data_IF_204187480270
#
_entry.id   IF_204187480270
#
_cell.length_a   1.000
_cell.length_b   1.000
_cell.length_c   1.000
_cell.angle_alpha   90.00
_cell.angle_beta   90.00
_cell.angle_gamma   90.00
#
_symmetry.space_group_name_H-M   'P 1'
#
loop_
_entity.id
_entity.type
_entity.pdbx_description
1 polymer ?
#
# COMPACT_ATOMS: atom_id res chain seq x y z
N UNK A 1 35.37 4.29 3.59
CA UNK A 1 34.55 4.77 4.77
C UNK A 1 33.27 4.84 4.66
N UNK A 2 32.44 4.02 5.34
CA UNK A 2 30.83 3.77 4.84
C UNK A 2 30.11 5.21 5.83
N UNK A 3 28.98 5.61 5.55
CA UNK A 3 27.79 5.51 6.16
C UNK A 3 27.06 6.41 5.98
N UNK A 4 25.45 5.93 4.95
CA UNK A 4 24.12 5.85 5.49
C UNK A 4 23.31 7.03 5.47
N UNK A 5 22.37 7.70 4.59
CA UNK A 5 20.89 6.92 4.58
C UNK A 5 20.54 7.50 5.55
N UNK A 6 19.16 8.04 6.06
CA UNK A 6 17.78 8.27 6.18
C UNK A 6 17.30 9.23 5.17
N UNK A 7 16.38 8.65 4.65
CA UNK A 7 15.14 9.46 3.87
C UNK A 7 13.90 9.13 4.62
N UNK A 8 13.08 10.41 5.23
CA UNK A 8 12.17 9.78 6.04
C UNK A 8 10.92 9.81 5.11
N UNK A 9 10.10 8.73 4.70
CA UNK A 9 8.55 8.82 4.35
C UNK A 9 7.75 8.34 4.73
N UNK A 10 6.94 8.82 5.14
CA UNK A 10 5.83 9.54 5.95
C UNK A 10 4.74 8.68 5.05
N UNK A 11 3.71 7.73 6.46
CA UNK A 11 2.90 6.54 6.04
C UNK A 11 1.49 7.43 5.74
N UNK A 12 0.52 6.75 4.68
CA UNK A 12 -0.10 7.28 4.00
C UNK A 12 -1.79 7.40 5.48
N UNK A 13 -2.38 8.03 5.43
CA UNK A 13 -3.85 7.93 6.18
C UNK A 13 -5.23 7.75 5.10
N UNK A 14 -5.62 6.13 6.02
CA UNK A 14 -6.55 5.02 5.35
C UNK A 14 -7.88 5.76 5.64
N UNK A 15 -8.72 6.13 4.84
CA UNK A 15 -9.97 6.24 5.37
C UNK A 15 -10.62 5.04 5.06
N UNK A 16 -11.26 4.10 6.07
CA UNK A 16 -12.18 3.01 5.91
C UNK A 16 -13.17 2.84 5.53
N UNK A 17 -13.51 2.33 4.18
CA UNK A 17 -14.68 2.14 3.21
C UNK A 17 -15.50 1.09 4.45
N UNK A 18 -16.52 1.08 4.54
CA UNK A 18 -17.24 -0.08 5.01
C UNK A 18 -17.76 -1.03 4.65
N UNK A 19 -17.25 -2.04 4.11
CA UNK A 19 -17.62 -3.01 3.44
C UNK A 19 -18.39 -3.93 4.63
N UNK A 20 -20.01 -3.85 4.13
CA UNK A 20 -20.64 -5.29 4.90
C UNK A 20 -20.68 -6.32 4.16
N UNK A 21 -19.98 -7.15 4.73
CA UNK A 21 -20.06 -8.61 4.67
C UNK A 21 -21.43 -9.43 4.92
N UNK A 22 -21.61 -10.68 3.62
CA UNK A 22 -22.78 -11.18 3.97
C UNK A 22 -22.67 -12.52 5.02
N UNK A 23 -23.87 -12.24 5.48
CA UNK A 23 -23.83 -13.37 7.16
C UNK A 23 -23.21 -14.85 6.43
N UNK A 24 -22.53 -15.36 7.57
CA UNK A 24 -21.97 -16.78 7.58
C UNK A 24 -22.90 -17.89 7.47
N UNK A 25 -22.55 -18.75 6.50
CA UNK A 25 -23.19 -19.81 6.84
C UNK A 25 -22.72 -20.89 7.79
N UNK A 26 -23.87 -21.33 8.38
CA UNK A 26 -23.44 -22.11 9.83
C UNK A 26 -22.84 -23.42 9.59
N UNK A 27 -21.76 -23.24 9.54
CA UNK A 27 -21.16 -24.99 9.84
C UNK A 27 -20.78 -25.45 11.19
N UNK A 28 -21.39 -26.16 11.47
CA UNK A 28 -21.48 -27.19 13.10
C UNK A 28 -19.87 -27.41 12.84
N UNK A 29 -19.36 -27.02 13.87
CA UNK A 29 -17.90 -26.97 14.04
C UNK A 29 -17.85 -27.86 15.54
N UNK A 30 -17.11 -29.22 15.72
CA UNK A 30 -16.61 -29.46 17.02
C UNK A 30 -15.39 -29.01 17.15
N UNK A 31 -15.72 -28.45 19.01
CA UNK A 31 -14.40 -27.65 19.39
C UNK A 31 -13.19 -28.49 19.76
N UNK A 32 -11.79 -27.94 19.06
CA UNK A 32 -10.56 -28.73 19.43
C UNK A 32 -10.20 -27.34 20.40
N UNK A 33 -10.32 -28.22 21.61
CA UNK A 33 -9.80 -26.99 22.65
C UNK A 33 -8.50 -27.50 23.01
N UNK A 34 -8.12 -26.11 22.33
CA UNK A 34 -6.50 -25.48 22.29
C UNK A 34 -6.29 -25.25 24.22
N UNK A 35 -6.10 -25.69 24.92
CA UNK A 35 -5.96 -25.34 26.34
C UNK A 35 -4.54 -25.09 26.38
N UNK A 36 -4.34 -23.57 26.25
CA UNK A 36 -3.32 -22.36 26.88
C UNK A 36 -3.44 -22.78 28.55
N UNK A 37 -2.17 -23.39 28.93
CA UNK A 37 -1.55 -23.42 29.84
C UNK A 37 -1.17 -22.18 30.28
N UNK A 38 -1.09 -21.11 31.30
CA UNK A 38 -0.73 -20.04 31.22
C UNK A 38 -0.76 -20.43 33.01
N UNK A 39 0.82 -20.98 33.61
CA UNK A 39 0.98 -21.44 34.80
C UNK A 39 1.62 -20.25 35.47
N UNK A 40 0.75 -19.39 35.88
CA UNK A 40 0.98 -18.11 36.86
C UNK A 40 0.71 -18.38 38.69
N UNK A 41 2.24 -19.10 38.91
CA UNK A 41 2.53 -18.97 40.33
C UNK A 41 2.19 -17.80 41.11
N UNK A 42 1.24 -17.57 41.81
CA UNK A 42 0.86 -16.44 43.16
C UNK A 42 1.60 -17.22 43.96
N UNK A 43 2.53 -17.40 44.56
CA UNK A 43 2.32 -17.55 46.21
C UNK A 43 1.30 -17.39 46.99
N UNK A 44 0.77 -17.96 48.09
CA UNK A 44 -0.61 -16.52 48.81
C UNK A 44 0.56 -16.46 50.06
N UNK A 45 0.78 -15.10 49.60
CA UNK A 45 1.39 -14.57 51.42
C UNK A 45 0.40 -14.22 52.20
N UNK A 46 0.10 -14.78 53.21
CA UNK A 46 -0.68 -14.75 54.58
C UNK A 46 -0.63 -13.24 55.10
N UNK A 47 -1.22 -11.95 54.24
CA UNK A 47 -0.99 -10.56 55.16
C UNK A 47 -2.17 -10.66 56.11
N UNK A 48 -2.21 -10.84 57.57
CA UNK A 48 -3.10 -10.07 58.68
C UNK A 48 -3.73 -8.91 58.45
N UNK A 49 -5.44 -8.97 58.83
CA UNK A 49 -5.95 -7.92 58.25
C UNK A 49 -5.84 -6.57 59.03
N UNK A 50 -5.05 -5.57 57.89
CA UNK A 50 -5.35 -4.54 57.77
C UNK A 50 -6.06 -4.04 57.10
N UNK A 51 -7.32 -2.96 57.12
CA UNK A 51 -8.11 -2.73 56.05
C UNK A 51 -7.20 -1.96 54.92
N UNK A 52 -7.22 -2.45 53.88
CA UNK A 52 -6.72 -2.22 52.93
C UNK A 52 -8.10 -2.17 51.60
N UNK A 53 -8.46 -0.95 51.50
CA UNK A 53 -9.61 -0.80 50.16
C UNK A 53 -9.05 -1.61 49.24
N UNK A 54 -10.13 -2.60 48.97
CA UNK A 54 -9.77 -3.51 47.51
C UNK A 54 -9.79 -2.85 46.17
N UNK A 55 -8.56 -2.63 45.84
CA UNK A 55 -8.63 -1.73 45.08
C UNK A 55 -9.03 -2.47 43.52
N UNK A 56 -10.48 -2.66 42.67
CA UNK A 56 -11.02 -2.93 42.13
C UNK A 56 -10.26 -3.11 40.99
N UNK A 57 -9.42 -3.27 39.83
CA UNK A 57 -8.78 -3.41 38.96
C UNK A 57 -9.95 -2.87 38.06
N UNK A 58 -10.44 -1.93 37.44
CA UNK A 58 -11.48 -1.50 35.95
C UNK A 58 -10.84 -1.82 34.93
N UNK A 59 -11.54 -2.62 34.10
CA UNK A 59 -11.67 -3.29 32.96
C UNK A 59 -11.69 -1.78 31.86
N UNK A 60 -10.70 -1.98 31.25
CA UNK A 60 -10.35 -0.94 30.01
C UNK A 60 -11.14 -1.14 28.72
N UNK A 61 -12.27 -2.20 28.42
CA UNK A 61 -13.43 -2.51 28.12
C UNK A 61 -13.23 -2.40 26.51
N UNK A 62 -11.83 -2.67 26.39
CA UNK A 62 -11.31 -2.80 24.85
C UNK A 62 -12.12 -4.06 23.47
N UNK A 63 -12.36 -3.58 22.67
CA UNK A 63 -13.14 -4.56 21.59
C UNK A 63 -11.77 -5.51 21.21
N UNK A 64 -12.39 -6.75 20.53
CA UNK A 64 -11.36 -7.80 20.48
C UNK A 64 -10.77 -7.12 18.92
N UNK A 65 -9.39 -8.51 18.81
CA UNK A 65 -8.67 -7.94 17.74
C UNK A 65 -10.13 -8.36 16.32
N UNK A 66 -9.72 -7.38 15.16
CA UNK A 66 -11.10 -7.94 14.15
C UNK A 66 -10.06 -8.87 12.94
N UNK A 67 -8.86 -9.33 13.70
CA UNK A 67 -8.44 -10.63 12.76
C UNK A 67 -8.48 -12.53 13.27
N UNK A 68 -9.21 -13.17 12.87
CA UNK A 68 -9.42 -14.11 13.43
C UNK A 68 -7.69 -15.07 13.16
N UNK A 69 -6.73 -15.78 14.11
CA UNK A 69 -6.01 -16.31 14.10
C UNK A 69 -6.23 -17.68 12.86
N UNK A 70 -7.20 -18.43 13.19
CA UNK A 70 -7.76 -19.89 11.66
C UNK A 70 -7.34 -18.92 10.44
N UNK A 71 -8.01 -17.79 10.57
CA UNK A 71 -8.42 -17.08 8.82
C UNK A 71 -6.65 -16.64 8.51
N UNK A 72 -6.18 -16.26 9.73
CA UNK A 72 -4.72 -16.10 8.90
C UNK A 72 -3.63 -17.23 8.86
N UNK A 73 -3.75 -18.41 9.14
CA UNK A 73 -3.62 -19.83 8.95
C UNK A 73 -3.73 -20.69 7.79
N UNK A 74 -4.85 -20.00 6.96
CA UNK A 74 -5.68 -20.34 6.32
C UNK A 74 -5.04 -19.82 5.37
N UNK A 75 -3.81 -20.75 4.11
CA UNK A 75 -3.52 -19.99 2.65
C UNK A 75 -3.69 -21.09 2.18
N UNK A 76 -4.98 -20.52 1.43
CA UNK A 76 -5.44 -21.07 -0.30
C UNK A 76 -4.53 -21.31 -1.08
N UNK A 77 -3.82 -22.06 -1.49
CA UNK A 77 -2.95 -21.65 -2.55
C UNK A 77 -4.30 -22.19 -4.34
N UNK A 78 -5.26 -21.00 -4.39
CA UNK A 78 -5.97 -21.22 -5.26
C UNK A 78 -5.44 -21.37 -7.02
N UNK A 79 -5.76 -22.69 -7.53
CA UNK A 79 -4.84 -22.73 -9.10
C UNK A 79 -5.58 -21.53 -10.11
N UNK A 80 -6.79 -20.66 -9.76
CA UNK A 80 -7.04 -19.93 -10.34
C UNK A 80 -5.96 -18.77 -10.04
N UNK A 81 -4.79 -18.45 -9.41
CA UNK A 81 -4.04 -17.45 -9.16
C UNK A 81 -3.09 -17.84 -10.61
N UNK A 82 -2.38 -18.89 -11.25
CA UNK A 82 -1.73 -19.57 -11.94
C UNK A 82 -2.55 -18.52 -13.76
N UNK A 83 -3.67 -18.63 -13.66
CA UNK A 83 -4.35 -18.25 -14.60
C UNK A 83 -4.15 -16.81 -14.62
N UNK A 84 -4.16 -16.14 -13.03
CA UNK A 84 -4.15 -14.57 -13.41
C UNK A 84 -2.97 -14.06 -13.17
N UNK A 85 -1.63 -15.19 -13.16
CA UNK A 85 -0.41 -14.35 -13.65
C UNK A 85 -0.13 -14.55 -15.17
N UNK A 86 -0.65 -15.24 -16.30
CA UNK A 86 -0.41 -15.05 -17.35
C UNK A 86 -1.16 -14.27 -18.08
N UNK A 87 -2.63 -14.07 -17.42
CA UNK A 87 -2.90 -12.77 -17.83
C UNK A 87 -2.10 -11.40 -17.41
N UNK A 88 -1.65 -11.65 -16.47
CA UNK A 88 -1.10 -9.94 -15.76
C UNK A 88 0.58 -10.14 -16.87
N UNK A 89 1.61 -10.55 -16.60
CA UNK A 89 2.35 -10.88 -17.85
C UNK A 89 1.84 -10.21 -18.73
N UNK A 90 0.98 -10.52 -19.88
CA UNK A 90 0.37 -10.24 -21.01
C UNK A 90 -0.70 -8.67 -20.68
N UNK A 91 -1.29 -8.37 -19.70
CA UNK A 91 -0.98 -7.09 -19.38
C UNK A 91 -0.23 -5.85 -19.22
N UNK A 92 0.91 -6.51 -18.78
CA UNK A 92 2.45 -5.78 -18.42
C UNK A 92 3.13 -5.65 -19.71
N UNK A 93 2.89 -6.47 -20.51
CA UNK A 93 3.54 -6.24 -21.89
C UNK A 93 3.04 -5.16 -22.69
N UNK A 94 2.00 -4.72 -22.13
CA UNK A 94 0.72 -4.14 -23.05
C UNK A 94 1.24 -2.62 -22.72
N UNK A 95 1.18 -2.74 -21.49
CA UNK A 95 1.29 -1.25 -20.62
C UNK A 95 2.95 -1.03 -20.80
N UNK A 96 4.27 -1.72 -21.03
CA UNK A 96 5.06 -1.30 -20.98
C UNK A 96 5.35 -0.43 -22.64
N UNK A 97 4.30 -1.54 -23.83
CA UNK A 97 4.16 -1.01 -25.10
C UNK A 97 3.66 0.50 -25.26
N UNK A 98 2.53 0.59 -24.40
CA UNK A 98 2.02 2.12 -24.42
C UNK A 98 2.83 3.03 -23.34
N UNK A 99 3.51 2.18 -22.42
CA UNK A 99 4.59 3.86 -22.01
C UNK A 99 5.71 3.95 -23.04
N UNK A 100 6.22 2.90 -23.22
CA UNK A 100 7.05 3.12 -24.69
C UNK A 100 6.94 3.50 -25.74
N UNK A 101 5.75 4.14 -26.00
CA UNK A 101 5.21 4.40 -27.98
C UNK A 101 5.62 6.24 -28.11
N UNK A 102 6.38 5.86 -28.83
CA UNK A 102 7.05 7.40 -29.16
C UNK A 102 6.61 8.20 -29.95
N UNK A 103 4.93 7.78 -30.92
CA UNK A 103 4.76 8.53 -31.62
C UNK A 103 2.87 8.72 -30.63
N UNK A 104 2.64 8.24 -29.66
CA UNK A 104 1.58 9.12 -28.49
C UNK A 104 2.41 10.35 -27.95
N UNK A 105 1.08 11.42 -27.95
CA UNK A 105 1.32 12.87 -27.33
C UNK A 105 1.58 12.70 -26.14
N UNK A 106 2.41 13.52 -25.78
CA UNK A 106 3.27 13.44 -24.48
C UNK A 106 2.65 13.55 -22.65
N UNK A 107 1.10 14.31 -23.11
CA UNK A 107 0.21 14.46 -22.07
C UNK A 107 -1.02 13.18 -21.91
N UNK A 108 -0.78 12.06 -22.99
CA UNK A 108 -1.67 11.03 -22.97
C UNK A 108 -0.49 10.01 -22.09
N UNK A 109 0.75 10.32 -22.67
CA UNK A 109 1.46 9.50 -21.64
C UNK A 109 2.21 9.54 -20.26
N UNK A 110 1.77 11.08 -19.98
CA UNK A 110 2.22 11.46 -18.83
C UNK A 110 1.15 11.00 -17.49
N UNK A 111 -0.42 11.01 -18.42
CA UNK A 111 -1.60 10.44 -17.55
C UNK A 111 -1.62 9.09 -17.24
N UNK A 112 -0.66 8.19 -18.39
CA UNK A 112 -0.95 7.21 -18.51
C UNK A 112 0.46 6.93 -17.38
N UNK A 113 1.58 7.20 -17.28
CA UNK A 113 2.01 7.23 -15.87
C UNK A 113 1.95 7.24 -14.98
N UNK A 114 1.11 8.18 -14.90
CA UNK A 114 -0.05 9.00 -13.61
C UNK A 114 -0.57 7.73 -12.49
N UNK A 115 -1.27 7.55 -14.09
CA UNK A 115 -2.41 6.34 -13.56
C UNK A 115 -1.73 5.08 -13.03
N UNK A 116 -0.86 4.53 -13.52
CA UNK A 116 -0.14 3.57 -12.99
C UNK A 116 0.81 3.68 -11.84
N UNK A 117 1.26 4.88 -11.56
CA UNK A 117 1.61 5.23 -10.01
C UNK A 117 0.64 5.52 -8.76
N UNK A 118 -0.46 5.67 -9.51
CA UNK A 118 -1.68 5.43 -8.72
C UNK A 118 -2.22 4.36 -7.99
N UNK A 119 -2.04 3.43 -9.11
CA UNK A 119 -2.75 2.05 -9.16
C UNK A 119 -1.60 1.21 -7.86
N UNK A 120 -0.42 2.01 -7.59
CA UNK A 120 0.54 1.24 -6.93
C UNK A 120 1.09 0.25 -7.82
N UNK A 121 1.23 0.07 -9.28
CA UNK A 121 2.24 -0.30 -9.59
C UNK A 121 3.56 0.17 -10.70
N UNK A 122 3.58 1.36 -10.05
CA UNK A 122 4.98 2.17 -10.22
C UNK A 122 6.25 1.25 -10.41
N UNK A 123 6.29 0.65 -9.10
CA UNK A 123 7.60 -0.45 -9.00
C UNK A 123 7.96 -1.27 -10.17
N UNK A 124 6.64 -2.06 -11.07
CA UNK A 124 6.80 -2.86 -11.98
C UNK A 124 7.53 -2.13 -13.51
N UNK A 125 7.41 -0.62 -13.58
CA UNK A 125 7.91 -0.16 -14.98
C UNK A 125 8.76 1.13 -14.46
N UNK A 126 9.27 1.12 -13.45
CA UNK A 126 10.58 2.43 -12.87
C UNK A 126 11.22 2.45 -14.35
N UNK A 127 12.26 1.43 -14.89
CA UNK A 127 12.47 2.13 -16.23
C UNK A 127 12.18 2.24 -17.40
N UNK A 128 10.98 1.84 -17.89
CA UNK A 128 10.27 2.48 -18.58
C UNK A 128 9.62 4.06 -18.42
N UNK A 129 9.09 4.44 -17.20
CA UNK A 129 8.86 5.63 -17.24
C UNK A 129 9.81 6.12 -16.56
N UNK A 130 10.89 6.18 -15.70
CA UNK A 130 12.26 7.01 -16.23
C UNK A 130 12.72 7.43 -17.96
N UNK A 131 12.74 6.14 -18.26
CA UNK A 131 13.17 6.68 -19.95
C UNK A 131 11.96 7.56 -20.79
N UNK A 132 10.51 7.02 -20.07
CA UNK A 132 9.57 8.00 -20.83
C UNK A 132 10.09 9.75 -20.86
N UNK A 133 10.30 9.72 -19.29
CA UNK A 133 10.32 10.88 -18.68
C UNK A 133 11.44 11.62 -19.32
N UNK A 134 12.92 10.99 -19.29
CA UNK A 134 13.79 11.48 -20.16
C UNK A 134 13.91 12.15 -21.65
N UNK A 135 13.13 11.04 -22.17
CA UNK A 135 12.16 11.50 -23.74
C UNK A 135 11.71 12.81 -23.62
N UNK A 136 10.36 13.02 -22.47
CA UNK A 136 10.17 14.05 -22.42
C UNK A 136 10.68 15.03 -22.11
N UNK A 137 11.96 15.46 -21.42
CA UNK A 137 12.88 16.10 -20.92
C UNK A 137 13.39 16.76 -22.46
N UNK A 138 13.88 15.66 -22.86
CA UNK A 138 15.09 15.89 -23.90
C UNK A 138 14.30 16.50 -25.27
N UNK A 139 12.91 16.52 -25.60
CA UNK A 139 11.93 16.80 -26.48
C UNK A 139 11.78 17.80 -25.98
N UNK A 140 11.58 19.21 -25.33
CA UNK A 140 11.07 19.93 -25.28
C UNK A 140 9.57 19.97 -24.67
N UNK A 141 9.22 18.95 -24.22
CA UNK A 141 8.36 18.40 -23.82
C UNK A 141 7.29 19.11 -22.59
N UNK A 142 8.57 20.18 -22.00
CA UNK A 142 7.99 20.82 -20.77
C UNK A 142 7.46 22.23 -21.53
N UNK A 143 8.14 22.78 -22.15
CA UNK A 143 8.15 23.96 -23.33
C UNK A 143 6.31 23.80 -24.14
N UNK A 144 6.30 22.67 -24.41
CA UNK A 144 5.12 22.06 -25.26
C UNK A 144 4.47 22.51 -24.55
N UNK A 145 3.83 21.67 -23.39
CA UNK A 145 2.69 21.91 -22.37
C UNK A 145 2.87 22.58 -21.65
N UNK A 146 3.66 23.90 -21.15
CA UNK A 146 3.47 25.05 -20.65
C UNK A 146 2.33 26.00 -21.04
N UNK A 147 1.90 25.49 -22.66
CA UNK A 147 1.08 26.39 -23.77
C UNK A 147 0.04 25.72 -24.04
N UNK A 148 -0.23 24.32 -22.98
CA UNK A 148 -1.55 23.86 -23.08
C UNK A 148 -2.65 23.89 -22.27
N UNK A 149 -2.12 23.98 -21.15
CA UNK A 149 -3.04 24.34 -20.03
C UNK A 149 -2.37 24.41 -18.37
N UNK A 150 -3.06 24.97 -17.71
CA UNK A 150 -2.44 24.76 -16.15
C UNK A 150 -2.69 22.91 -15.39
N UNK A 151 -3.06 22.32 -16.08
CA UNK A 151 -3.95 21.12 -15.21
C UNK A 151 -2.36 19.94 -16.00
N UNK A 152 -1.91 20.69 -17.41
CA UNK A 152 -0.97 19.44 -18.23
C UNK A 152 0.39 19.68 -17.41
N UNK A 153 0.43 21.18 -17.04
CA UNK A 153 1.81 21.70 -16.26
C UNK A 153 1.90 21.20 -15.15
N UNK A 154 1.01 21.34 -14.62
CA UNK A 154 1.21 20.80 -13.03
C UNK A 154 1.63 19.27 -12.93
N UNK A 155 0.39 18.36 -14.20
CA UNK A 155 0.68 17.18 -14.05
C UNK A 155 2.52 16.91 -14.12
N UNK A 156 2.76 17.57 -15.48
CA UNK A 156 4.45 17.33 -16.04
C UNK A 156 5.04 18.10 -14.27
N UNK A 157 4.98 19.22 -14.05
CA UNK A 157 5.74 19.46 -13.08
C UNK A 157 6.02 18.66 -11.83
N UNK A 158 4.82 18.01 -10.88
CA UNK A 158 4.93 17.25 -10.22
C UNK A 158 5.32 15.95 -10.86
N UNK A 159 5.22 15.21 -11.47
CA UNK A 159 5.56 13.75 -12.21
C UNK A 159 7.59 13.83 -12.72
N UNK A 160 7.81 14.76 -13.03
CA UNK A 160 9.13 15.29 -13.16
C UNK A 160 10.01 15.48 -11.60
N UNK A 161 9.90 16.18 -10.78
CA UNK A 161 10.01 16.40 -9.59
C UNK A 161 10.13 14.78 -8.60
N UNK A 162 8.88 14.23 -8.70
CA UNK A 162 8.39 12.60 -8.39
C UNK A 162 9.91 11.80 -8.72
N UNK A 163 10.71 12.11 -9.98
CA UNK A 163 11.50 11.09 -10.29
C UNK A 163 13.08 11.88 -10.19
N UNK A 164 13.12 12.68 -9.63
CA UNK A 164 14.20 13.72 -9.70
C UNK A 164 14.20 14.33 -10.04
N UNK A 165 13.60 15.19 -11.51
CA UNK A 165 14.37 15.89 -12.59
C UNK A 165 14.39 16.97 -11.92
N UNK A 166 15.22 18.37 -12.29
CA UNK A 166 15.53 19.51 -11.72
C UNK A 166 14.09 20.08 -12.63
N UNK A 167 13.57 20.95 -12.11
CA UNK A 167 12.55 21.59 -12.91
C UNK A 167 12.52 23.06 -12.14
N UNK A 168 12.35 23.95 -12.93
CA UNK A 168 12.60 25.28 -12.49
C UNK A 168 10.80 25.76 -11.89
N UNK A 169 10.97 26.77 -11.08
CA UNK A 169 9.50 27.29 -9.89
C UNK A 169 8.57 27.88 -11.25
N UNK A 170 9.48 28.39 -12.66
CA UNK A 170 8.88 29.30 -13.01
C UNK A 170 9.87 30.46 -13.50
N UNK A 171 9.77 31.41 -15.02
CA UNK A 171 10.36 32.47 -15.32
C UNK A 171 8.73 32.62 -15.72
#
# INVERSE_FOLDING_TARGET
>A
MANELLSLHRPFSLTHKTCRNPLPRVIQATPLTLKLRCSVSTKNVSLTETETETETRRSANYEPNSWDYDYLLSSDTDDAIEVYKDKAKKLDAEVRSKINNETAEFLTQLELIDTIQRLGLGYRFESDIRRALDRYVSSGGLEAVAKTSLQATAQSFRLLRQHGFDVSQGT
#
